data_IF_166270160442
#
_entry.id   IF_166270160442
#
_cell.length_a   1.000
_cell.length_b   1.000
_cell.length_c   1.000
_cell.angle_alpha   90.00
_cell.angle_beta   90.00
_cell.angle_gamma   90.00
#
_symmetry.space_group_name_H-M   'P 1'
#
loop_
_entity.id
_entity.type
_entity.pdbx_description
1 polymer ?
#
# COMPACT_ATOMS: atom_id res chain seq x y z
N UNK A 1 11.26 17.81 79.39
CA UNK A 1 12.22 16.72 79.64
C UNK A 1 13.44 17.69 79.85
N UNK A 2 13.65 17.87 81.05
CA UNK A 2 15.35 18.45 81.41
C UNK A 2 16.56 18.73 80.47
N UNK A 3 16.43 19.66 79.73
CA UNK A 3 17.94 19.64 78.27
C UNK A 3 19.00 20.00 79.74
N UNK A 4 19.47 19.33 79.83
CA UNK A 4 20.72 19.54 80.58
C UNK A 4 21.83 19.70 79.54
N UNK A 5 22.13 21.11 79.38
CA UNK A 5 23.53 21.08 78.21
C UNK A 5 24.93 20.44 79.18
N UNK A 6 26.16 20.82 78.71
CA UNK A 6 27.16 20.27 78.48
C UNK A 6 28.01 21.54 79.94
N UNK A 7 27.21 22.55 79.36
CA UNK A 7 27.29 23.56 79.93
C UNK A 7 27.10 23.83 81.23
N UNK A 8 25.79 22.85 81.59
CA UNK A 8 24.76 23.35 82.85
C UNK A 8 25.37 22.04 83.93
N UNK A 9 25.88 21.21 83.32
CA UNK A 9 27.03 20.29 84.53
C UNK A 9 28.12 20.39 84.52
N UNK A 10 29.12 21.35 83.98
CA UNK A 10 29.79 22.06 84.22
C UNK A 10 29.74 23.41 85.47
N UNK A 11 28.34 23.97 85.36
CA UNK A 11 28.47 24.93 86.39
C UNK A 11 27.99 24.65 87.42
N UNK A 12 27.25 23.07 87.13
CA UNK A 12 26.76 22.56 89.07
C UNK A 12 27.83 22.03 89.68
N UNK A 13 29.01 22.19 89.34
CA UNK A 13 29.98 21.72 89.78
C UNK A 13 30.07 22.68 91.46
N UNK A 14 29.90 24.09 91.18
CA UNK A 14 29.87 24.81 92.44
C UNK A 14 28.97 24.86 93.13
N UNK A 15 27.36 24.25 92.70
CA UNK A 15 26.16 24.61 93.60
C UNK A 15 25.64 23.30 94.16
N UNK A 16 26.97 22.31 94.63
CA UNK A 16 26.76 21.30 95.68
C UNK A 16 27.06 21.81 96.97
N UNK A 17 26.03 21.36 98.21
CA UNK A 17 26.04 22.09 99.52
C UNK A 17 27.23 21.09 99.82
N UNK A 18 27.97 21.55 100.66
CA UNK A 18 28.98 20.81 101.22
C UNK A 18 28.61 20.58 102.94
N UNK A 19 28.06 18.82 103.00
CA UNK A 19 27.35 18.36 104.27
C UNK A 19 28.45 17.72 105.09
N UNK A 20 28.57 17.62 106.09
CA UNK A 20 29.58 17.05 107.68
C UNK A 20 29.68 15.55 107.02
N UNK A 21 29.02 14.60 106.37
CA UNK A 21 28.90 13.62 105.62
C UNK A 21 28.25 13.48 104.29
N UNK A 22 29.23 13.67 103.32
CA UNK A 22 28.36 13.60 102.17
C UNK A 22 30.09 12.63 101.21
N UNK A 23 29.35 13.15 99.69
CA UNK A 23 30.73 12.91 98.67
C UNK A 23 31.87 13.03 98.53
N UNK A 24 33.27 12.98 98.37
CA UNK A 24 34.02 13.43 98.07
C UNK A 24 34.23 14.66 96.98
N UNK A 25 34.45 15.55 96.85
CA UNK A 25 34.31 16.87 96.48
C UNK A 25 34.83 16.85 94.90
N UNK A 26 36.64 16.91 95.05
CA UNK A 26 37.33 15.86 93.93
C UNK A 26 36.98 14.98 93.56
N UNK A 27 36.61 14.00 93.51
CA UNK A 27 36.01 12.96 92.90
C UNK A 27 34.68 13.37 92.27
N UNK A 28 33.80 13.60 92.54
CA UNK A 28 32.15 14.18 92.15
C UNK A 28 32.73 15.19 90.90
N UNK A 29 33.60 16.03 91.35
CA UNK A 29 33.93 17.79 90.04
C UNK A 29 35.05 16.55 88.57
N UNK A 30 35.61 15.37 89.21
CA UNK A 30 36.23 14.68 88.01
C UNK A 30 35.14 13.91 87.50
N UNK A 31 34.13 13.59 87.62
CA UNK A 31 33.10 12.35 87.54
C UNK A 31 32.23 13.93 86.38
N UNK A 32 32.16 14.93 86.83
CA UNK A 32 30.81 16.14 86.24
C UNK A 32 31.63 16.27 85.21
N UNK A 33 33.46 16.53 85.24
CA UNK A 33 33.76 16.84 84.17
C UNK A 33 34.14 15.74 82.40
N UNK A 34 34.34 14.52 83.37
CA UNK A 34 33.92 13.41 82.19
C UNK A 34 32.54 13.34 81.55
N UNK A 35 31.26 13.34 82.48
CA UNK A 35 29.82 13.28 82.41
C UNK A 35 29.86 14.83 81.35
N UNK A 36 30.43 15.75 81.35
CA UNK A 36 29.93 16.74 80.48
C UNK A 36 31.20 16.72 79.01
N UNK A 37 32.16 16.54 79.47
CA UNK A 37 32.93 15.86 78.17
C UNK A 37 31.86 14.82 77.11
N UNK A 38 31.33 13.55 78.22
CA UNK A 38 30.69 12.86 76.97
C UNK A 38 29.27 12.99 76.58
N UNK A 39 28.56 14.39 77.50
CA UNK A 39 27.49 14.92 77.04
C UNK A 39 27.50 15.50 75.46
N UNK A 40 28.78 16.47 75.79
CA UNK A 40 29.05 16.94 74.29
C UNK A 40 29.40 16.48 73.47
N UNK A 41 29.92 15.19 73.54
CA UNK A 41 30.04 14.43 72.45
C UNK A 41 28.98 14.00 71.66
N UNK A 42 28.29 13.01 72.41
CA UNK A 42 26.78 13.20 72.27
C UNK A 42 25.21 13.89 71.55
N UNK A 43 25.97 15.47 71.90
CA UNK A 43 25.07 16.20 71.57
C UNK A 43 26.03 16.51 69.62
N UNK A 44 26.99 16.65 70.06
CA UNK A 44 27.74 16.73 68.73
C UNK A 44 27.01 15.62 67.67
N UNK A 45 27.23 13.86 68.27
CA UNK A 45 26.93 13.31 67.58
C UNK A 45 25.27 13.22 67.19
N UNK A 46 24.74 13.76 67.38
CA UNK A 46 23.23 13.96 67.79
C UNK A 46 22.72 14.89 66.86
N UNK A 47 23.21 15.85 66.74
CA UNK A 47 23.35 17.06 65.50
C UNK A 47 23.45 16.43 64.64
N UNK A 48 24.68 15.95 64.18
CA UNK A 48 25.31 15.29 62.89
C UNK A 48 24.43 14.35 62.54
N UNK A 49 23.52 13.50 63.30
CA UNK A 49 22.95 12.15 62.81
C UNK A 49 21.22 13.08 62.20
N UNK A 50 20.85 13.84 63.29
CA UNK A 50 19.65 14.57 62.92
C UNK A 50 19.81 15.02 61.18
N UNK A 51 21.13 16.21 60.83
CA UNK A 51 20.87 16.80 59.93
C UNK A 51 21.17 15.66 58.68
N UNK A 52 21.91 14.58 59.13
CA UNK A 52 21.77 13.41 58.05
C UNK A 52 20.75 12.85 57.76
N UNK A 53 19.71 12.51 58.98
CA UNK A 53 18.96 12.36 59.16
C UNK A 53 17.94 13.30 57.69
N UNK A 54 17.06 14.33 58.20
CA UNK A 54 16.74 15.42 57.42
C UNK A 54 17.60 15.68 55.97
N UNK A 55 18.35 15.40 55.43
CA UNK A 55 19.28 15.15 54.20
C UNK A 55 18.43 13.94 53.58
N UNK A 56 18.64 12.83 54.40
CA UNK A 56 18.00 11.86 53.84
C UNK A 56 16.41 11.80 53.51
N UNK A 57 15.78 12.18 54.24
CA UNK A 57 14.04 12.57 54.35
C UNK A 57 13.76 13.08 53.38
N UNK A 58 14.66 14.23 52.55
CA UNK A 58 14.64 14.90 51.59
C UNK A 58 15.03 14.45 50.15
N UNK A 59 16.18 13.71 50.49
CA UNK A 59 16.25 13.08 48.86
C UNK A 59 15.31 11.78 48.52
N UNK A 60 15.17 11.24 50.17
CA UNK A 60 13.54 10.67 49.95
C UNK A 60 12.19 10.64 49.24
N UNK A 61 11.98 12.05 49.48
CA UNK A 61 11.15 12.94 48.97
C UNK A 61 11.31 13.49 47.51
N UNK A 62 12.59 14.00 47.21
CA UNK A 62 12.65 13.89 45.69
C UNK A 62 12.73 12.61 45.05
N UNK A 63 13.12 11.72 45.39
CA UNK A 63 12.91 10.49 44.57
C UNK A 63 11.57 10.01 44.55
N UNK A 64 10.78 10.36 45.42
CA UNK A 64 9.17 9.93 45.68
C UNK A 64 8.36 10.51 44.46
N UNK A 65 8.65 11.80 44.57
CA UNK A 65 8.04 12.52 43.40
C UNK A 65 8.23 12.28 42.05
N UNK A 66 9.77 12.22 41.74
CA UNK A 66 10.30 11.60 40.59
C UNK A 66 9.63 10.22 40.06
N UNK A 67 9.60 8.98 40.71
CA UNK A 67 9.02 8.05 40.88
C UNK A 67 7.26 8.42 40.31
N UNK A 68 6.80 9.01 40.88
CA UNK A 68 5.32 9.94 40.66
C UNK A 68 4.95 10.19 39.42
N UNK A 69 6.05 10.81 38.66
CA UNK A 69 6.22 11.76 37.43
C UNK A 69 6.29 10.96 36.53
N UNK A 70 7.24 9.82 36.69
CA UNK A 70 7.64 9.25 35.74
C UNK A 70 6.59 7.76 35.90
N UNK A 71 5.76 7.05 36.70
CA UNK A 71 4.73 6.56 36.58
C UNK A 71 3.49 7.55 35.90
N UNK A 72 2.93 8.31 36.37
CA UNK A 72 2.20 9.36 35.32
C UNK A 72 2.57 9.82 33.82
N UNK A 73 4.26 9.78 33.71
CA UNK A 73 4.81 9.99 32.34
C UNK A 73 4.42 8.37 31.52
N UNK A 74 4.24 7.04 32.16
CA UNK A 74 4.56 5.52 31.78
C UNK A 74 2.87 6.12 31.51
N UNK A 75 1.89 6.09 32.22
CA UNK A 75 0.17 5.54 31.90
C UNK A 75 -0.01 6.91 30.84
N UNK A 76 0.54 7.76 30.53
CA UNK A 76 0.36 8.92 29.59
C UNK A 76 1.11 8.47 28.59
N UNK A 77 1.61 7.69 28.19
CA UNK A 77 2.69 6.88 27.00
C UNK A 77 1.84 5.71 26.60
N UNK A 78 1.38 4.98 27.73
CA UNK A 78 0.20 4.10 27.45
C UNK A 78 -0.96 4.61 26.79
N UNK A 79 -1.36 5.43 27.13
CA UNK A 79 -3.02 6.05 26.91
C UNK A 79 -2.63 6.52 25.22
N UNK A 80 -1.43 7.05 25.17
CA UNK A 80 -1.25 7.99 23.47
C UNK A 80 -1.12 6.46 22.68
N UNK A 81 -0.42 5.66 22.87
CA UNK A 81 -0.11 4.68 22.48
C UNK A 81 -1.34 3.75 21.91
N UNK A 82 -2.05 3.51 22.94
CA UNK A 82 -3.54 2.98 22.58
C UNK A 82 -4.28 3.90 21.61
N UNK A 83 -4.53 5.26 21.89
CA UNK A 83 -4.87 6.33 20.93
C UNK A 83 -4.31 6.22 19.84
N UNK A 84 -3.27 5.94 19.56
CA UNK A 84 -2.36 5.60 18.32
C UNK A 84 -3.25 4.73 17.58
N UNK A 85 -2.55 3.83 18.06
CA UNK A 85 -3.33 2.48 17.51
C UNK A 85 -4.88 2.54 17.01
N UNK A 86 -5.75 3.25 17.86
CA UNK A 86 -7.34 3.22 17.41
C UNK A 86 -7.38 4.22 16.28
N UNK A 87 -6.47 5.50 16.45
CA UNK A 87 -6.69 6.10 15.41
C UNK A 87 -6.01 5.91 13.71
N UNK A 88 -5.08 4.91 14.05
CA UNK A 88 -4.62 3.86 13.15
C UNK A 88 -5.67 3.07 12.64
N UNK A 89 -5.98 2.13 13.06
CA UNK A 89 -7.14 1.37 13.03
C UNK A 89 -8.35 1.95 12.01
N UNK A 90 -9.09 3.12 12.73
CA UNK A 90 -10.03 3.75 12.41
C UNK A 90 -9.46 4.31 10.85
N UNK A 91 -8.38 5.08 10.53
CA UNK A 91 -7.76 5.46 9.22
C UNK A 91 -7.75 4.15 8.21
N UNK A 92 -7.02 3.27 8.74
CA UNK A 92 -7.05 1.86 7.77
C UNK A 92 -8.20 1.53 7.39
N UNK A 93 -9.16 1.58 8.39
CA UNK A 93 -10.77 0.64 7.82
C UNK A 93 -11.30 1.71 6.85
N UNK A 94 -11.12 3.64 7.20
CA UNK A 94 -11.86 4.51 6.06
C UNK A 94 -11.21 4.31 4.58
N UNK A 95 -9.51 4.21 4.79
CA UNK A 95 -8.82 4.18 3.27
C UNK A 95 -8.98 2.53 2.43
N UNK A 96 -9.53 1.50 3.60
CA UNK A 96 -10.33 -0.13 2.49
C UNK A 96 -11.26 0.62 2.04
N UNK A 97 -12.35 1.32 2.84
CA UNK A 97 -13.38 1.45 2.21
C UNK A 97 -12.99 2.29 1.09
N UNK A 98 -12.75 3.40 1.10
CA UNK A 98 -12.37 4.23 0.22
C UNK A 98 -11.96 3.55 -1.27
N UNK A 99 -10.68 2.57 -0.97
CA UNK A 99 -10.51 1.77 -1.76
C UNK A 99 -11.07 0.93 -2.58
N UNK A 100 -11.83 0.20 -1.73
CA UNK A 100 -13.36 -0.58 -2.41
C UNK A 100 -14.42 -0.03 -2.94
N UNK A 101 -14.50 1.11 -2.55
CA UNK A 101 -15.66 2.01 -3.40
C UNK A 101 -14.74 2.52 -5.21
N UNK A 102 -13.98 2.54 -4.86
CA UNK A 102 -12.89 3.46 -6.11
C UNK A 102 -12.98 2.17 -7.00
N UNK A 103 -12.42 1.27 -6.17
CA UNK A 103 -12.55 0.29 -7.45
C UNK A 103 -13.62 -0.80 -8.10
N UNK A 104 -14.94 -0.26 -6.80
CA UNK A 104 -16.02 -1.14 -7.51
C UNK A 104 -16.42 0.06 -8.75
N UNK A 105 -16.41 1.41 -8.41
CA UNK A 105 -16.83 2.23 -9.35
C UNK A 105 -15.37 2.32 -10.52
N UNK A 106 -14.63 1.95 -11.01
CA UNK A 106 -13.61 2.08 -11.13
C UNK A 106 -13.90 0.44 -12.52
N UNK A 107 -14.51 -0.81 -12.01
CA UNK A 107 -14.67 -1.86 -12.47
C UNK A 107 -16.27 -1.29 -12.93
N UNK A 108 -17.42 -0.87 -12.39
CA UNK A 108 -18.44 -0.29 -13.16
C UNK A 108 -19.16 0.52 -14.45
N UNK A 109 -17.48 1.32 -14.63
CA UNK A 109 -16.82 2.56 -15.32
C UNK A 109 -16.29 1.90 -16.70
N UNK A 110 -15.49 0.37 -16.31
CA UNK A 110 -15.26 -0.23 -17.47
C UNK A 110 -15.90 -1.10 -17.79
N UNK A 111 -16.80 -1.76 -17.44
CA UNK A 111 -17.94 -2.78 -17.92
C UNK A 111 -19.57 -1.54 -18.60
N UNK A 112 -19.25 -0.54 -18.20
CA UNK A 112 -20.41 0.07 -19.02
C UNK A 112 -19.66 0.91 -20.45
N UNK A 113 -18.52 1.26 -20.29
CA UNK A 113 -17.66 1.53 -21.35
C UNK A 113 -17.43 -0.12 -22.21
N UNK A 114 -17.26 -0.52 -21.49
CA UNK A 114 -17.30 -2.44 -22.65
C UNK A 114 -18.68 -2.91 -23.45
N UNK A 115 -19.75 -2.27 -22.67
CA UNK A 115 -21.11 -2.40 -23.12
C UNK A 115 -21.21 -1.78 -24.20
N UNK A 116 -20.86 -0.13 -24.16
CA UNK A 116 -21.31 0.92 -25.32
C UNK A 116 -20.42 0.75 -26.63
N UNK A 117 -18.82 0.24 -26.34
CA UNK A 117 -18.00 -0.47 -27.44
C UNK A 117 -19.03 -1.72 -28.38
N UNK A 118 -19.25 -2.49 -27.55
CA UNK A 118 -20.03 -4.00 -27.77
C UNK A 118 -21.93 -3.58 -28.87
N UNK A 119 -22.26 -2.83 -28.50
CA UNK A 119 -23.18 -1.98 -28.71
C UNK A 119 -22.87 -1.21 -30.70
N UNK A 120 -21.56 -0.53 -30.32
CA UNK A 120 -21.30 -0.16 -31.51
C UNK A 120 -20.38 -0.92 -32.43
N UNK A 121 -19.85 -1.92 -31.81
CA UNK A 121 -19.78 -3.07 -32.88
C UNK A 121 -20.66 -3.60 -33.98
N UNK A 122 -21.85 -4.19 -32.66
CA UNK A 122 -22.90 -4.49 -33.31
C UNK A 122 -23.87 -3.85 -34.34
N UNK A 123 -23.64 -2.27 -34.05
CA UNK A 123 -24.47 -1.41 -34.74
C UNK A 123 -23.41 -0.98 -36.26
N UNK A 124 -22.26 -1.27 -36.25
CA UNK A 124 -21.18 -1.31 -37.60
C UNK A 124 -21.38 -2.40 -38.40
N UNK A 125 -21.56 -4.03 -37.82
CA UNK A 125 -21.31 -5.11 -38.65
C UNK A 125 -22.71 -5.36 -38.93
N UNK A 126 -23.85 -4.62 -38.37
CA UNK A 126 -25.60 -4.46 -39.32
C UNK A 126 -25.38 -3.60 -40.39
N UNK A 127 -24.84 -1.95 -40.08
CA UNK A 127 -24.48 -1.11 -41.28
C UNK A 127 -23.69 -1.79 -42.49
N UNK A 128 -22.83 -2.47 -41.90
CA UNK A 128 -21.48 -3.05 -43.10
C UNK A 128 -22.56 -4.66 -43.67
N UNK A 129 -23.12 -5.21 -43.25
CA UNK A 129 -24.31 -6.06 -44.09
C UNK A 129 -25.33 -5.38 -44.58
N UNK A 130 -25.88 -4.39 -44.41
CA UNK A 130 -27.14 -3.59 -45.14
C UNK A 130 -26.44 -2.76 -46.33
N UNK A 131 -25.20 -2.65 -46.23
CA UNK A 131 -24.47 -2.05 -47.28
C UNK A 131 -24.00 -3.05 -48.43
N UNK A 132 -23.01 -4.46 -48.02
CA UNK A 132 -23.28 -5.62 -48.93
C UNK A 132 -23.85 -5.51 -49.57
N UNK A 133 -25.62 -6.07 -48.94
CA UNK A 133 -26.67 -6.44 -50.02
C UNK A 133 -26.67 -5.28 -50.30
N UNK A 134 -27.34 -3.81 -49.90
CA UNK A 134 -27.19 -2.87 -51.18
C UNK A 134 -26.66 -2.72 -52.38
N UNK A 135 -25.25 -3.02 -52.24
CA UNK A 135 -24.02 -2.68 -53.48
C UNK A 135 -25.17 -4.20 -53.83
N UNK A 136 -25.00 -4.84 -53.92
CA UNK A 136 -25.04 -6.38 -54.54
C UNK A 136 -26.30 -5.97 -55.52
N UNK A 137 -27.30 -5.38 -54.52
CA UNK A 137 -28.50 -4.95 -55.48
C UNK A 137 -28.45 -4.17 -56.31
N UNK A 138 -27.74 -3.06 -56.64
CA UNK A 138 -27.31 -2.53 -57.57
C UNK A 138 -26.32 -2.90 -58.17
N UNK A 139 -25.31 -3.34 -58.54
CA UNK A 139 -24.57 -4.16 -59.36
C UNK A 139 -25.44 -5.43 -60.16
N UNK A 140 -26.34 -6.26 -59.25
CA UNK A 140 -27.67 -6.94 -60.45
C UNK A 140 -28.82 -6.20 -61.04
N UNK A 141 -28.72 -4.69 -60.65
CA UNK A 141 -29.65 -3.86 -61.65
C UNK A 141 -28.69 -3.35 -62.83
N UNK A 142 -27.30 -2.59 -62.50
CA UNK A 142 -26.21 -2.70 -63.91
C UNK A 142 -26.28 -3.90 -64.78
N UNK A 143 -26.10 -4.63 -64.07
CA UNK A 143 -25.62 -6.23 -65.29
C UNK A 143 -27.31 -6.52 -65.75
N UNK A 144 -28.62 -6.62 -64.84
CA UNK A 144 -29.63 -6.72 -65.84
C UNK A 144 -29.61 -5.29 -67.12
N UNK A 145 -29.16 -4.14 -66.70
CA UNK A 145 -29.47 -2.79 -67.93
C UNK A 145 -28.55 -3.39 -68.81
N UNK A 146 -27.03 -3.94 -68.61
CA UNK A 146 -26.29 -4.49 -69.51
C UNK A 146 -26.95 -5.37 -70.29
N UNK A 147 -27.35 -6.43 -69.84
CA UNK A 147 -27.62 -7.42 -70.55
C UNK A 147 -28.85 -7.16 -71.61
N UNK A 148 -29.72 -6.18 -71.19
CA UNK A 148 -30.86 -5.61 -72.54
C UNK A 148 -30.22 -4.93 -73.03
N UNK A 149 -29.14 -3.66 -73.24
CA UNK A 149 -28.73 -3.15 -74.30
C UNK A 149 -27.79 -3.87 -74.67
N UNK A 150 -27.41 -5.00 -74.30
CA UNK A 150 -26.33 -6.23 -75.33
C UNK A 150 -27.46 -6.75 -76.18
N UNK A 151 -28.63 -7.28 -75.36
CA UNK A 151 -29.26 -7.90 -76.43
C UNK A 151 -30.28 -6.77 -77.73
N UNK A 152 -30.57 -5.71 -76.70
CA UNK A 152 -31.16 -4.48 -78.18
C UNK A 152 -29.70 -4.09 -79.29
N UNK A 153 -28.60 -4.64 -78.78
CA UNK A 153 -27.34 -4.42 -79.80
C UNK A 153 -27.29 -5.47 -80.86
N UNK A 154 -27.36 -6.75 -79.89
CA UNK A 154 -27.64 -7.85 -80.57
C UNK A 154 -28.42 -8.48 -81.75
N UNK A 155 -29.72 -7.97 -81.71
CA UNK A 155 -30.94 -7.39 -82.46
C UNK A 155 -30.51 -6.57 -83.98
N UNK A 156 -29.70 -5.58 -83.24
CA UNK A 156 -29.43 -4.78 -84.66
C UNK A 156 -28.38 -5.09 -85.67
N UNK A 157 -27.81 -6.13 -84.89
CA UNK A 157 -26.64 -6.85 -85.79
C UNK A 157 -27.01 -7.91 -87.19
N UNK A 158 -28.62 -8.82 -86.59
CA UNK A 158 -29.25 -9.24 -87.62
C UNK A 158 -29.42 -8.75 -88.97
N UNK A 159 -28.26 -8.86 -89.98
CA UNK A 159 -28.28 -8.62 -91.34
C UNK A 159 -29.39 -10.03 -92.00
N UNK A 160 -30.13 -10.07 -92.59
CA UNK A 160 -30.59 -10.85 -93.45
C UNK A 160 -29.48 -11.27 -94.37
N UNK A 161 -28.60 -12.77 -94.10
CA UNK A 161 -28.32 -13.85 -94.65
C UNK A 161 -29.49 -14.61 -95.58
N UNK A 162 -30.41 -14.28 -97.03
CA UNK A 162 -30.24 -15.10 -97.20
C UNK A 162 -29.20 -16.61 -97.52
N UNK A 163 -30.11 -17.27 -97.19
CA UNK A 163 -28.96 -18.97 -97.19
C UNK A 163 -28.86 -18.81 -98.59
N UNK A 164 -27.75 -20.40 -98.73
CA UNK A 164 -27.69 -21.29 -99.75
C UNK A 164 -27.07 -22.29 -99.32
N UNK A 165 -27.34 -23.37 -98.89
CA UNK A 165 -26.62 -24.37 -98.41
C UNK A 165 -25.86 -25.41 -99.19
N UNK A 166 -25.36 -26.70 -99.39
CA UNK A 166 -25.03 -27.30 -97.78
C UNK A 166 -23.49 -28.05 -97.45
N UNK A 167 -23.56 -29.29 -96.63
CA UNK A 167 -22.86 -30.54 -96.36
C UNK A 167 -21.33 -30.32 -96.23
N UNK A 168 -20.96 -30.80 -95.17
CA UNK A 168 -19.73 -31.98 -94.31
C UNK A 168 -18.70 -31.93 -95.38
N UNK A 169 -17.83 -32.20 -94.79
CA UNK A 169 -16.94 -33.65 -94.44
C UNK A 169 -15.31 -32.88 -93.69
N UNK A 170 -14.47 -33.73 -92.72
CA UNK A 170 -14.05 -33.61 -91.99
C UNK A 170 -12.19 -33.28 -91.73
N UNK A 171 -11.85 -33.22 -91.14
CA UNK A 171 -10.72 -33.34 -90.56
C UNK A 171 -9.70 -32.83 -89.38
N UNK A 172 -9.58 -33.72 -88.19
CA UNK A 172 -8.48 -33.84 -87.60
C UNK A 172 -8.10 -32.85 -86.89
N UNK A 173 -7.83 -32.78 -85.92
CA UNK A 173 -6.34 -32.34 -84.66
C UNK A 173 -6.52 -30.80 -84.45
N UNK A 174 -6.93 -30.64 -83.09
CA UNK A 174 -5.57 -30.01 -82.51
C UNK A 174 -6.20 -30.29 -81.31
N UNK A 175 -4.81 -30.09 -79.52
CA UNK A 175 -5.33 -31.03 -78.44
C UNK A 175 -5.03 -29.71 -77.41
N UNK A 176 -5.73 -29.52 -76.72
CA UNK A 176 -5.75 -28.70 -75.18
C UNK A 176 -5.33 -27.37 -75.19
N UNK A 177 -5.47 -26.86 -73.83
CA UNK A 177 -5.67 -27.72 -72.70
C UNK A 177 -6.73 -26.85 -71.47
N UNK A 178 -7.25 -27.38 -70.88
CA UNK A 178 -8.86 -26.60 -70.19
C UNK A 178 -8.06 -25.95 -69.26
N UNK A 179 -8.97 -24.75 -68.29
CA UNK A 179 -8.19 -24.21 -67.18
C UNK A 179 -8.34 -24.68 -66.07
N UNK A 180 -7.27 -24.64 -65.51
CA UNK A 180 -7.44 -24.96 -63.65
C UNK A 180 -8.72 -24.77 -62.62
N UNK A 181 -8.80 -25.89 -61.87
CA UNK A 181 -9.72 -25.56 -60.67
C UNK A 181 -8.79 -24.58 -59.98
N UNK A 182 -10.28 -23.67 -59.42
CA UNK A 182 -9.78 -22.50 -58.46
C UNK A 182 -9.47 -22.98 -56.76
N UNK A 183 -9.42 -24.17 -56.65
CA UNK A 183 -9.42 -24.95 -55.56
C UNK A 183 -8.46 -25.19 -54.53
N UNK A 184 -7.36 -25.25 -55.95
CA UNK A 184 -5.72 -25.34 -55.62
C UNK A 184 -4.54 -24.30 -55.14
N UNK A 185 -5.30 -23.08 -55.90
CA UNK A 185 -4.49 -22.06 -55.47
C UNK A 185 -4.80 -21.59 -54.64
N UNK A 186 -5.90 -21.38 -53.93
CA UNK A 186 -6.42 -20.89 -52.29
C UNK A 186 -5.71 -21.50 -50.92
N UNK A 187 -4.69 -22.68 -51.64
CA UNK A 187 -4.35 -23.73 -50.65
C UNK A 187 -3.09 -23.34 -50.14
N UNK A 188 -2.33 -22.77 -51.57
CA UNK A 188 -0.92 -22.89 -51.97
C UNK A 188 -0.51 -21.50 -50.83
N UNK A 189 -1.41 -19.92 -51.20
CA UNK A 189 -1.46 -18.91 -50.12
C UNK A 189 -1.79 -18.82 -48.45
N UNK A 190 -2.43 -19.21 -48.93
CA UNK A 190 -2.57 -19.67 -46.86
C UNK A 190 -1.74 -20.78 -46.52
N UNK A 191 -0.65 -21.15 -46.46
CA UNK A 191 0.27 -21.71 -45.79
C UNK A 191 1.05 -20.86 -45.53
N UNK A 192 1.59 -20.16 -46.64
CA UNK A 192 2.74 -18.73 -46.60
C UNK A 192 2.41 -18.07 -45.77
N UNK A 193 0.94 -17.31 -45.33
CA UNK A 193 0.62 -16.22 -44.39
C UNK A 193 0.47 -16.83 -43.37
N UNK A 194 0.67 -18.40 -42.89
CA UNK A 194 0.47 -19.00 -41.85
C UNK A 194 1.59 -18.76 -41.04
N UNK A 195 2.92 -19.16 -41.85
CA UNK A 195 4.23 -19.13 -41.40
C UNK A 195 5.30 -17.72 -40.95
N UNK A 196 4.31 -17.01 -41.78
CA UNK A 196 4.38 -15.68 -41.15
C UNK A 196 4.08 -14.76 -40.14
N UNK A 197 3.34 -15.85 -39.71
CA UNK A 197 2.04 -15.19 -37.81
C UNK A 197 3.06 -15.42 -37.03
N UNK A 198 3.66 -16.98 -37.35
CA UNK A 198 4.31 -17.62 -35.81
C UNK A 198 5.50 -17.54 -35.71
N UNK A 199 6.50 -16.88 -36.36
CA UNK A 199 7.79 -16.26 -36.27
C UNK A 199 8.42 -14.64 -35.63
N UNK A 200 7.58 -14.50 -34.92
CA UNK A 200 8.19 -13.73 -33.89
C UNK A 200 8.15 -13.86 -32.16
N UNK A 201 8.63 -15.06 -32.29
CA UNK A 201 9.10 -15.40 -30.52
C UNK A 201 10.41 -14.57 -29.99
N UNK A 202 9.74 -14.06 -28.53
CA UNK A 202 10.46 -13.97 -27.83
C UNK A 202 12.02 -13.13 -27.67
N UNK A 203 11.61 -12.12 -27.37
CA UNK A 203 13.10 -11.51 -26.61
C UNK A 203 12.54 -10.90 -25.38
N UNK A 204 12.41 -12.30 -24.42
CA UNK A 204 13.28 -11.84 -22.64
C UNK A 204 14.67 -11.44 -22.79
N UNK A 205 14.79 -10.13 -22.41
CA UNK A 205 15.59 -9.75 -22.15
C UNK A 205 15.98 -9.42 -20.34
N UNK A 206 16.26 -9.97 -19.86
CA UNK A 206 16.83 -9.99 -18.06
C UNK A 206 17.46 -8.68 -18.13
N UNK A 207 16.42 -8.23 -16.81
CA UNK A 207 16.79 -7.10 -16.36
C UNK A 207 16.42 -7.48 -14.62
N UNK A 208 17.25 -7.94 -13.95
CA UNK A 208 17.04 -8.34 -12.51
C UNK A 208 18.34 -8.49 -12.24
N UNK A 209 18.89 -7.12 -11.43
CA UNK A 209 20.32 -6.74 -10.87
C UNK A 209 20.29 -4.99 -10.96
N UNK A 210 19.77 -4.73 -9.90
CA UNK A 210 20.00 -3.48 -9.43
C UNK A 210 19.18 -3.11 -7.89
N UNK A 211 19.28 -3.78 -6.82
CA UNK A 211 19.02 -3.12 -5.23
C UNK A 211 19.77 -3.99 -4.74
N UNK A 212 21.07 -3.41 -4.16
CA UNK A 212 21.86 -2.94 -3.28
C UNK A 212 22.78 -1.75 -3.32
N UNK A 213 22.07 -0.56 -2.80
CA UNK A 213 23.63 0.09 -1.72
C UNK A 213 22.39 1.00 -1.01
#
# INVERSE_FOLDING_TARGET
MIDLTPLDVRKKKGDFRRTVRGYDTELVDDFLDMVAERLEELVKQNVALTERSEHLQEQVASYRERERALNEALVTAQQLRAEAQAQADREAELLRREAQSQAERIIEEGQRAYREIGREIEALQLRRRQFVRAFRTLLDRYISELEVEEARLSESIEVPSTGTAPERSGRMGEQAPQPADPAEQAKAEQGEWLSSLVGEGEQEDDADDAVER
#
